data_IF_923839121542
#
_entry.id   IF_923839121542
#
_cell.length_a   1.000
_cell.length_b   1.000
_cell.length_c   1.000
_cell.angle_alpha   90.00
_cell.angle_beta   90.00
_cell.angle_gamma   90.00
#
_symmetry.space_group_name_H-M   'P 1'
#
loop_
_entity.id
_entity.type
_entity.pdbx_description
1 polymer ?
#
# COMPACT_ATOMS: atom_id res chain seq x y z
N UNK A 1 43.05 41.74 24.65
CA UNK A 1 41.86 43.13 25.16
C UNK A 1 42.63 44.36 25.04
N UNK A 2 42.38 44.80 24.47
CA UNK A 2 42.46 46.02 24.79
C UNK A 2 41.38 46.56 26.04
N UNK A 3 42.75 47.10 27.64
CA UNK A 3 41.71 47.47 28.57
C UNK A 3 40.96 48.43 28.99
N UNK A 4 39.64 48.71 28.95
CA UNK A 4 39.38 49.93 29.03
C UNK A 4 39.66 50.56 30.40
N UNK A 5 39.93 51.90 30.03
CA UNK A 5 40.68 52.97 31.03
C UNK A 5 39.23 54.35 30.96
N UNK A 6 38.73 54.54 32.62
CA UNK A 6 37.49 55.38 32.14
C UNK A 6 38.28 56.74 31.83
N UNK A 7 37.64 57.55 31.62
CA UNK A 7 37.80 58.57 30.76
C UNK A 7 38.77 58.86 29.25
N UNK A 8 39.78 57.85 28.96
CA UNK A 8 39.96 57.47 27.81
C UNK A 8 39.69 56.44 26.67
N UNK A 9 39.93 56.91 25.82
CA UNK A 9 39.47 56.15 24.13
C UNK A 9 40.67 55.82 23.74
N UNK A 10 40.50 54.53 23.53
CA UNK A 10 42.07 53.84 22.64
C UNK A 10 41.25 53.31 21.45
N UNK A 11 42.29 54.17 20.77
CA UNK A 11 42.33 54.60 18.82
C UNK A 11 42.93 53.74 18.54
N UNK A 12 42.90 52.18 17.65
CA UNK A 12 43.70 51.04 17.06
C UNK A 12 44.16 51.93 16.30
N UNK A 13 43.98 52.90 15.55
CA UNK A 13 44.97 53.42 14.58
C UNK A 13 46.40 53.80 14.87
N UNK A 14 46.58 54.26 15.92
CA UNK A 14 47.17 54.91 16.69
C UNK A 14 47.99 54.25 17.79
N UNK A 15 47.40 53.20 17.88
CA UNK A 15 47.69 52.15 19.46
C UNK A 15 47.94 52.51 21.26
N UNK A 16 47.30 53.96 20.80
CA UNK A 16 47.41 54.82 22.12
C UNK A 16 45.99 55.52 23.05
N UNK A 17 46.06 55.01 24.09
CA UNK A 17 44.91 55.98 24.61
C UNK A 17 44.61 57.69 24.76
N UNK A 18 43.54 58.25 24.55
CA UNK A 18 43.40 59.38 24.25
C UNK A 18 42.31 60.02 25.37
N UNK A 19 42.64 61.13 25.75
CA UNK A 19 41.96 61.59 26.65
C UNK A 19 40.49 62.26 26.58
N UNK A 20 39.26 61.39 27.08
CA UNK A 20 38.32 61.69 26.04
C UNK A 20 37.60 63.51 26.66
N UNK A 21 37.75 64.49 25.73
CA UNK A 21 37.07 65.76 26.19
C UNK A 21 35.77 65.87 26.26
N UNK A 22 35.22 66.70 27.19
CA UNK A 22 33.81 66.95 27.35
C UNK A 22 33.68 67.97 26.00
N UNK A 23 32.13 67.88 25.82
CA UNK A 23 31.36 68.56 24.61
C UNK A 23 31.60 70.37 24.65
N UNK A 24 31.63 70.82 25.62
CA UNK A 24 32.03 71.90 25.39
C UNK A 24 32.68 72.58 25.32
N UNK A 25 33.91 71.59 26.12
CA UNK A 25 36.06 72.16 25.83
C UNK A 25 36.64 71.82 24.75
N UNK A 26 36.08 70.83 23.92
CA UNK A 26 36.53 70.38 22.78
C UNK A 26 36.29 71.35 21.61
N UNK A 27 37.40 71.57 21.01
CA UNK A 27 36.99 72.05 19.43
C UNK A 27 36.08 71.63 18.42
N UNK A 28 35.46 72.54 17.27
CA UNK A 28 34.72 72.37 16.84
C UNK A 28 34.29 70.81 15.60
N UNK A 29 35.73 69.74 15.71
CA UNK A 29 35.86 69.27 15.07
C UNK A 29 36.58 67.80 15.71
N UNK A 30 36.79 68.45 17.17
CA UNK A 30 37.54 67.18 17.90
C UNK A 30 37.67 65.98 18.17
N UNK A 31 38.39 64.52 16.99
CA UNK A 31 37.86 63.59 17.01
C UNK A 31 37.85 62.34 18.32
N UNK A 32 37.93 63.10 19.45
CA UNK A 32 37.85 62.54 20.93
C UNK A 32 36.96 62.99 21.72
N UNK A 33 36.26 63.76 21.77
CA UNK A 33 34.98 64.45 22.44
C UNK A 33 34.03 63.14 22.60
N UNK A 34 33.30 63.05 24.00
CA UNK A 34 32.22 62.68 24.53
C UNK A 34 31.30 61.81 23.69
N UNK A 35 30.87 62.68 22.62
CA UNK A 35 29.76 62.25 21.31
C UNK A 35 30.93 61.55 20.25
N UNK A 36 31.87 62.30 19.65
CA UNK A 36 32.67 61.97 18.90
C UNK A 36 32.90 59.87 19.17
N UNK A 37 33.65 59.61 20.11
CA UNK A 37 33.13 58.69 20.72
C UNK A 37 32.44 57.95 21.31
N UNK A 38 31.01 58.32 21.73
CA UNK A 38 29.91 57.56 21.80
C UNK A 38 29.50 57.16 20.80
N UNK A 39 29.60 57.67 19.46
CA UNK A 39 29.65 57.51 17.93
C UNK A 39 30.24 56.44 17.49
N UNK A 40 31.50 56.86 17.45
CA UNK A 40 32.55 55.80 17.09
C UNK A 40 32.23 54.14 17.77
N UNK A 41 31.86 54.29 19.30
CA UNK A 41 31.46 52.95 19.45
C UNK A 41 29.98 52.19 19.10
N UNK A 42 29.30 53.38 18.91
CA UNK A 42 28.07 53.17 18.35
C UNK A 42 28.03 52.16 16.85
N UNK A 43 28.99 52.22 16.14
CA UNK A 43 29.15 52.39 14.93
C UNK A 43 30.11 50.84 14.87
N UNK A 44 30.92 51.00 16.04
CA UNK A 44 32.14 49.32 16.14
C UNK A 44 31.43 48.56 16.38
N UNK A 45 30.08 48.64 17.37
CA UNK A 45 28.92 47.80 17.78
C UNK A 45 28.16 47.19 16.43
N UNK A 46 27.74 48.17 15.98
CA UNK A 46 26.66 48.26 13.95
C UNK A 46 27.57 47.19 13.44
N UNK A 47 28.96 47.38 13.23
CA UNK A 47 29.99 46.42 12.41
C UNK A 47 30.19 45.26 13.20
N UNK A 48 30.59 45.14 13.93
CA UNK A 48 30.30 43.62 15.15
C UNK A 48 29.22 42.78 15.01
N UNK A 49 27.69 43.61 15.22
CA UNK A 49 26.67 42.87 14.90
C UNK A 49 26.54 42.79 13.43
N UNK A 50 26.68 43.11 12.80
CA UNK A 50 26.41 42.90 11.28
C UNK A 50 27.39 41.72 10.59
N UNK A 51 29.00 41.55 11.11
CA UNK A 51 29.38 40.73 10.97
C UNK A 51 29.12 39.05 11.23
N UNK A 52 28.67 39.73 12.66
CA UNK A 52 28.46 38.22 13.39
C UNK A 52 26.84 37.66 12.38
N UNK A 53 26.14 38.62 12.38
CA UNK A 53 25.07 38.17 11.38
C UNK A 53 25.29 37.40 9.93
N UNK A 54 26.41 38.19 9.07
CA UNK A 54 27.04 37.79 7.86
C UNK A 54 28.09 36.01 8.53
N UNK A 55 28.26 36.10 9.65
CA UNK A 55 28.95 34.42 9.90
C UNK A 55 27.65 33.72 10.03
N UNK A 56 26.68 33.93 11.16
CA UNK A 56 25.92 33.01 11.12
C UNK A 56 25.01 33.00 9.87
N UNK A 57 25.00 33.31 8.57
CA UNK A 57 24.26 33.43 7.74
C UNK A 57 24.69 32.36 6.61
N UNK A 58 26.77 32.85 6.58
CA UNK A 58 27.12 32.06 6.40
C UNK A 58 27.16 30.50 6.97
N UNK A 59 27.21 30.18 7.71
CA UNK A 59 26.89 28.75 8.78
C UNK A 59 25.27 28.09 8.32
N UNK A 60 24.86 29.25 8.35
CA UNK A 60 23.39 28.40 8.44
C UNK A 60 22.62 28.38 7.17
N UNK A 61 23.47 29.30 6.28
CA UNK A 61 23.04 29.07 4.52
C UNK A 61 23.72 27.87 4.16
N UNK A 62 23.01 26.91 3.50
CA UNK A 62 23.90 25.95 2.45
C UNK A 62 24.29 26.63 1.95
N UNK A 63 25.67 26.70 1.17
CA UNK A 63 26.15 27.18 0.41
C UNK A 63 26.33 26.15 -0.88
N UNK A 64 25.72 26.40 -2.22
CA UNK A 64 26.07 25.46 -3.53
C UNK A 64 27.59 25.42 -3.59
N UNK A 65 28.03 24.05 -3.73
CA UNK A 65 29.31 24.35 -4.05
C UNK A 65 29.35 24.71 -5.39
N UNK A 66 30.81 24.94 -5.62
CA UNK A 66 31.54 26.04 -6.67
C UNK A 66 31.30 25.09 -8.30
N UNK A 67 31.09 24.06 -8.26
CA UNK A 67 30.74 23.07 -9.74
C UNK A 67 29.08 23.93 -9.94
N UNK A 68 28.44 23.37 -8.66
CA UNK A 68 26.83 24.33 -9.68
C UNK A 68 26.41 25.21 -9.49
N UNK A 69 27.19 26.15 -9.82
CA UNK A 69 27.22 27.58 -10.36
C UNK A 69 27.62 27.88 -11.78
N UNK A 70 28.37 26.82 -12.14
CA UNK A 70 28.73 26.37 -13.52
C UNK A 70 26.76 26.44 -14.57
N UNK A 71 27.15 27.36 -15.57
CA UNK A 71 26.01 27.37 -16.19
C UNK A 71 25.76 26.24 -17.03
N UNK A 72 26.66 25.17 -17.47
CA UNK A 72 26.64 23.92 -18.23
C UNK A 72 26.39 22.98 -16.84
N UNK A 73 26.46 23.03 -15.91
CA UNK A 73 25.91 22.28 -14.92
C UNK A 73 23.97 21.98 -14.94
N UNK A 74 23.59 23.00 -15.41
CA UNK A 74 22.08 23.16 -15.60
C UNK A 74 22.09 22.90 -17.10
N UNK A 75 22.61 23.00 -18.12
CA UNK A 75 22.24 22.66 -19.54
C UNK A 75 21.69 21.27 -19.58
N UNK A 76 21.62 19.98 -18.85
CA UNK A 76 21.25 18.85 -18.63
C UNK A 76 19.91 19.09 -18.34
N UNK A 77 19.33 20.07 -17.18
CA UNK A 77 17.84 20.68 -16.79
C UNK A 77 17.66 21.36 -18.16
N UNK A 78 17.78 21.93 -18.76
CA UNK A 78 17.21 22.37 -20.64
C UNK A 78 17.21 21.61 -21.40
N UNK A 79 18.07 20.26 -21.38
CA UNK A 79 18.17 19.21 -22.89
C UNK A 79 17.22 18.29 -22.12
N UNK A 80 16.50 18.36 -20.67
CA UNK A 80 15.85 17.68 -20.48
C UNK A 80 16.46 15.97 -19.96
N UNK A 81 17.91 16.32 -19.84
CA UNK A 81 19.13 15.26 -19.26
C UNK A 81 19.11 15.45 -17.95
N UNK A 82 18.37 15.66 -17.11
CA UNK A 82 18.48 15.45 -15.77
C UNK A 82 18.37 14.22 -15.36
N UNK A 83 19.36 13.49 -14.58
CA UNK A 83 19.18 12.58 -14.34
C UNK A 83 18.25 12.61 -12.90
N UNK A 84 17.07 12.86 -12.62
CA UNK A 84 15.74 12.82 -12.03
C UNK A 84 15.60 11.63 -11.19
N UNK A 85 15.86 11.32 -9.79
CA UNK A 85 16.19 10.77 -9.23
C UNK A 85 15.23 9.59 -9.63
N UNK A 86 15.05 8.42 -9.72
CA UNK A 86 14.28 7.38 -10.47
C UNK A 86 13.37 7.46 -9.73
N UNK A 87 12.96 7.91 -8.19
CA UNK A 87 11.44 8.01 -7.90
C UNK A 87 11.06 9.27 -8.06
N UNK A 88 11.67 10.52 -8.42
CA UNK A 88 10.57 11.34 -8.62
C UNK A 88 10.38 11.15 -10.52
N UNK A 89 11.34 10.65 -10.96
CA UNK A 89 10.90 10.19 -12.46
C UNK A 89 9.66 9.44 -13.04
N UNK A 90 9.92 8.18 -11.61
CA UNK A 90 8.33 7.69 -11.73
C UNK A 90 7.12 7.94 -11.07
N UNK A 91 7.29 8.88 -9.88
CA UNK A 91 6.40 9.92 -9.47
C UNK A 91 5.85 10.83 -10.50
N UNK A 92 6.36 11.56 -11.35
CA UNK A 92 6.13 12.10 -12.68
C UNK A 92 5.09 11.59 -14.25
N UNK A 93 5.95 10.31 -14.12
CA UNK A 93 5.12 9.28 -14.86
C UNK A 93 4.19 8.88 -14.54
N UNK A 94 4.25 8.37 -12.81
CA UNK A 94 2.37 8.03 -12.20
C UNK A 94 1.75 8.96 -12.44
N UNK A 95 1.90 10.25 -12.51
CA UNK A 95 0.86 11.24 -12.29
C UNK A 95 0.55 11.14 -13.86
N UNK A 96 1.43 11.25 -14.57
CA UNK A 96 1.07 11.72 -16.51
C UNK A 96 0.10 10.59 -16.89
N UNK A 97 0.70 9.51 -16.63
CA UNK A 97 -0.22 7.93 -16.43
C UNK A 97 -1.84 8.24 -16.74
N UNK A 98 -1.68 8.28 -14.85
CA UNK A 98 -2.94 8.45 -13.65
C UNK A 98 -4.09 9.86 -14.53
N UNK A 99 -3.24 10.63 -15.49
CA UNK A 99 -4.22 11.78 -16.11
C UNK A 99 -4.81 11.58 -17.25
N UNK A 100 -4.31 10.50 -18.03
CA UNK A 100 -5.04 9.26 -19.06
C UNK A 100 -5.80 8.72 -19.23
N UNK A 101 -6.17 8.10 -18.03
CA UNK A 101 -7.08 7.32 -17.63
C UNK A 101 -8.41 7.33 -18.29
N UNK A 102 -8.62 6.51 -18.90
CA UNK A 102 -9.83 6.49 -19.81
C UNK A 102 -11.06 5.13 -19.09
N UNK A 103 -11.86 5.57 -18.93
CA UNK A 103 -13.12 4.19 -18.46
C UNK A 103 -13.34 3.73 -19.53
N UNK A 104 -13.43 1.87 -19.72
CA UNK A 104 -14.42 1.23 -20.38
C UNK A 104 -15.48 0.01 -19.38
N UNK A 105 -16.78 -0.07 -20.00
CA UNK A 105 -17.12 -0.83 -19.19
C UNK A 105 -16.53 -2.55 -19.51
N UNK A 106 -16.22 -2.97 -18.86
CA UNK A 106 -15.54 -4.55 -19.21
C UNK A 106 -16.90 -5.49 -19.51
N UNK A 107 -17.56 -6.00 -18.67
CA UNK A 107 -18.49 -6.90 -18.43
C UNK A 107 -19.70 -6.49 -17.42
N UNK A 108 -20.75 -6.66 -17.60
CA UNK A 108 -22.21 -6.99 -17.03
C UNK A 108 -22.68 -8.05 -16.32
N UNK A 109 -21.96 -8.65 -15.45
CA UNK A 109 -22.94 -10.26 -15.22
C UNK A 109 -24.28 -9.83 -14.87
N UNK A 110 -24.38 -10.62 -15.12
CA UNK A 110 -26.30 -11.14 -15.37
C UNK A 110 -26.58 -11.04 -14.06
N UNK A 111 -27.56 -10.25 -13.69
CA UNK A 111 -28.01 -9.77 -12.36
C UNK A 111 -29.36 -11.18 -12.07
N UNK A 112 -28.65 -11.43 -11.33
CA UNK A 112 -29.55 -13.18 -10.84
C UNK A 112 -31.04 -12.06 -10.46
N UNK A 113 -31.90 -12.56 -10.55
CA UNK A 113 -33.63 -11.95 -9.72
C UNK A 113 -34.08 -10.83 -9.72
N UNK A 114 -32.86 -10.10 -8.58
CA UNK A 114 -33.03 -9.22 -7.74
C UNK A 114 -31.55 -8.34 -7.28
N UNK A 115 -31.16 -7.27 -6.48
CA UNK A 115 -29.81 -6.78 -6.94
C UNK A 115 -28.90 -6.98 -5.88
N UNK A 116 -27.98 -7.92 -7.03
CA UNK A 116 -26.55 -8.08 -6.21
C UNK A 116 -25.55 -7.30 -6.11
N UNK A 117 -24.63 -7.37 -5.17
CA UNK A 117 -23.15 -6.81 -6.00
C UNK A 117 -22.04 -7.73 -5.73
N UNK A 118 -20.94 -7.07 -6.67
CA UNK A 118 -19.60 -7.44 -6.87
C UNK A 118 -19.41 -7.05 -5.63
N UNK A 119 -18.35 -8.27 -5.08
CA UNK A 119 -17.81 -8.22 -4.22
C UNK A 119 -16.00 -8.55 -3.82
N UNK A 120 -15.63 -9.48 -5.10
CA UNK A 120 -14.04 -9.05 -5.80
C UNK A 120 -14.32 -9.61 -7.21
N UNK A 121 -13.53 -9.03 -7.71
CA UNK A 121 -13.22 -8.99 -9.40
C UNK A 121 -11.56 -9.73 -9.34
N UNK A 122 -11.64 -11.05 -9.93
CA UNK A 122 -10.22 -11.22 -10.36
C UNK A 122 -10.03 -11.27 -12.18
N UNK A 123 -8.98 -11.30 -12.94
CA UNK A 123 -8.87 -11.74 -14.08
C UNK A 123 -7.57 -12.66 -14.05
N UNK A 124 -7.87 -14.19 -14.29
CA UNK A 124 -6.81 -15.10 -14.70
C UNK A 124 -6.09 -14.36 -15.69
N UNK A 125 -4.67 -14.37 -15.70
CA UNK A 125 -3.36 -13.64 -16.18
C UNK A 125 -3.34 -14.42 -17.85
N UNK A 126 -3.42 -15.96 -17.17
CA UNK A 126 -2.83 -17.27 -18.35
C UNK A 126 -3.97 -17.35 -18.86
N UNK A 127 -5.64 -16.92 -18.21
CA UNK A 127 -6.51 -17.67 -19.54
C UNK A 127 -7.38 -16.18 -19.89
N UNK A 128 -7.08 -15.61 -19.51
CA UNK A 128 -8.00 -14.35 -19.21
C UNK A 128 -9.38 -14.30 -18.60
N UNK A 129 -10.01 -15.26 -18.36
CA UNK A 129 -10.92 -15.67 -17.88
C UNK A 129 -11.21 -14.21 -16.74
N UNK A 130 -12.51 -13.65 -16.76
CA UNK A 130 -12.86 -12.54 -15.94
C UNK A 130 -13.97 -13.07 -14.78
N UNK A 131 -13.52 -12.95 -13.71
CA UNK A 131 -14.29 -14.14 -11.90
C UNK A 131 -14.66 -12.54 -11.25
N UNK A 132 -15.77 -12.67 -10.92
CA UNK A 132 -16.77 -12.12 -10.16
C UNK A 132 -17.28 -12.52 -9.46
N UNK A 133 -17.33 -12.80 -7.75
CA UNK A 133 -18.24 -12.79 -7.03
C UNK A 133 -19.18 -11.24 -6.81
N UNK A 134 -20.46 -12.22 -6.36
CA UNK A 134 -21.39 -11.17 -5.69
C UNK A 134 -22.00 -11.80 -4.82
N UNK A 135 -22.42 -10.76 -4.05
CA UNK A 135 -23.21 -11.30 -2.55
C UNK A 135 -24.42 -10.79 -2.32
N UNK A 136 -25.22 -11.25 -1.76
CA UNK A 136 -27.26 -11.16 -1.64
C UNK A 136 -27.62 -11.14 -0.12
N UNK A 137 -27.33 -10.43 0.62
CA UNK A 137 -27.92 -11.03 2.42
C UNK A 137 -26.65 -11.83 2.20
N UNK A 138 -27.30 -13.35 2.48
CA UNK A 138 -26.50 -14.57 3.22
C UNK A 138 -25.58 -15.62 1.95
N UNK A 139 -26.14 -15.21 0.81
CA UNK A 139 -25.87 -15.98 -0.49
C UNK A 139 -24.89 -15.32 -1.65
N UNK A 140 -23.69 -16.08 -1.13
CA UNK A 140 -22.80 -15.11 -2.26
C UNK A 140 -22.73 -16.56 -3.57
N UNK A 141 -22.45 -15.76 -4.42
CA UNK A 141 -22.03 -16.67 -6.22
C UNK A 141 -20.94 -16.16 -6.63
N UNK A 142 -19.95 -16.86 -7.65
CA UNK A 142 -19.14 -16.58 -8.15
C UNK A 142 -19.66 -17.47 -9.91
N UNK A 143 -19.49 -16.24 -11.03
CA UNK A 143 -19.84 -16.35 -12.35
C UNK A 143 -18.50 -16.24 -12.67
N UNK A 144 -17.95 -16.53 -14.11
CA UNK A 144 -16.59 -16.48 -14.91
C UNK A 144 -17.37 -16.45 -15.82
N UNK A 145 -16.46 -15.34 -16.57
CA UNK A 145 -17.03 -14.91 -18.31
C UNK A 145 -15.64 -15.05 -19.00
N UNK A 146 -16.01 -16.15 -20.17
CA UNK A 146 -14.74 -16.53 -20.65
C UNK A 146 -14.31 -15.38 -21.52
N UNK A 147 -13.23 -15.02 -22.28
CA UNK A 147 -12.94 -13.90 -23.05
C UNK A 147 -13.32 -14.78 -24.43
N UNK A 148 -14.09 -14.20 -25.07
CA UNK A 148 -13.92 -14.14 -26.44
C UNK A 148 -12.91 -13.31 -27.32
N UNK A 149 -12.30 -13.53 -28.33
CA UNK A 149 -11.15 -13.07 -28.93
C UNK A 149 -11.15 -12.51 -30.37
N UNK A 150 -11.49 -11.21 -30.21
CA UNK A 150 -12.25 -10.38 -31.44
C UNK A 150 -10.78 -9.22 -32.15
N UNK A 151 -10.66 -9.18 -32.96
CA UNK A 151 -9.70 -8.48 -33.67
C UNK A 151 -8.42 -8.28 -32.35
N UNK A 152 -8.25 -9.01 -31.80
CA UNK A 152 -6.50 -9.68 -30.57
C UNK A 152 -6.85 -8.57 -29.08
N UNK A 153 -8.50 -8.36 -29.01
CA UNK A 153 -8.49 -8.01 -27.62
C UNK A 153 -9.67 -9.02 -27.29
N UNK A 154 -9.57 -8.93 -25.54
CA UNK A 154 -10.19 -9.64 -25.40
C UNK A 154 -11.53 -8.87 -25.02
N UNK A 155 -12.78 -9.92 -25.31
CA UNK A 155 -14.38 -8.89 -25.46
C UNK A 155 -14.77 -10.24 -24.38
N UNK A 156 -16.11 -9.66 -23.66
CA UNK A 156 -16.54 -10.20 -22.78
C UNK A 156 -18.13 -10.16 -23.01
N UNK A 157 -18.64 -11.18 -23.42
CA UNK A 157 -20.07 -11.44 -23.83
C UNK A 157 -20.64 -12.31 -22.78
N UNK A 158 -21.66 -11.58 -22.59
CA UNK A 158 -23.08 -12.30 -21.66
C UNK A 158 -23.19 -14.02 -22.24
N UNK A 159 -23.25 -14.15 -23.69
CA UNK A 159 -23.05 -15.88 -24.06
C UNK A 159 -21.84 -16.49 -23.51
N UNK A 160 -20.62 -15.99 -22.86
CA UNK A 160 -19.77 -16.39 -22.53
C UNK A 160 -19.60 -16.49 -21.02
N UNK A 161 -20.69 -16.09 -20.37
CA UNK A 161 -20.56 -16.26 -18.46
C UNK A 161 -21.00 -17.41 -18.60
N UNK A 162 -20.46 -18.07 -17.30
CA UNK A 162 -20.98 -19.63 -16.35
C UNK A 162 -20.94 -19.00 -15.26
N UNK A 163 -21.68 -19.52 -14.44
CA UNK A 163 -22.25 -19.53 -12.87
C UNK A 163 -20.94 -21.16 -12.43
N UNK A 164 -19.97 -20.99 -11.41
CA UNK A 164 -19.12 -21.15 -11.02
C UNK A 164 -19.50 -22.36 -10.11
N UNK A 165 -20.11 -21.61 -8.91
CA UNK A 165 -21.40 -21.93 -7.93
C UNK A 165 -22.22 -20.65 -7.40
N UNK A 166 -23.74 -20.98 -6.31
CA UNK A 166 -23.91 -20.54 -5.64
C UNK A 166 -24.07 -21.00 -4.43
N UNK A 167 -23.73 -20.59 -3.40
CA UNK A 167 -23.76 -21.27 -1.86
C UNK A 167 -24.84 -20.27 -1.00
N UNK A 168 -25.13 -20.61 0.13
CA UNK A 168 -26.10 -19.71 1.36
C UNK A 168 -24.96 -19.48 2.21
N UNK A 169 -23.76 -19.24 1.72
CA UNK A 169 -22.72 -18.71 2.68
C UNK A 169 -22.02 -17.24 2.45
N UNK A 170 -21.66 -16.50 3.24
CA UNK A 170 -21.17 -15.21 2.88
C UNK A 170 -19.61 -15.21 2.59
N UNK A 171 -19.76 -15.14 1.54
CA UNK A 171 -17.97 -15.29 0.60
C UNK A 171 -16.96 -14.02 1.15
N UNK A 172 -16.28 -14.45 1.82
CA UNK A 172 -15.10 -13.59 2.87
C UNK A 172 -14.05 -13.21 1.73
N UNK A 173 -13.46 -14.03 0.77
CA UNK A 173 -12.41 -13.72 0.17
C UNK A 173 -12.12 -14.59 -0.79
N UNK A 174 -11.40 -13.92 -2.26
CA UNK A 174 -11.14 -14.88 -3.00
C UNK A 174 -9.61 -14.33 -3.84
N UNK A 175 -8.77 -15.65 -4.05
CA UNK A 175 -7.63 -15.77 -4.83
C UNK A 175 -7.22 -16.43 -5.68
N UNK A 176 -6.72 -16.34 -6.61
CA UNK A 176 -6.37 -16.73 -7.70
C UNK A 176 -4.77 -18.03 -7.74
N UNK A 177 -4.10 -18.51 -7.40
CA UNK A 177 -3.50 -19.20 -7.44
C UNK A 177 -2.29 -19.05 -9.10
N UNK A 178 -1.15 -19.00 -9.22
CA UNK A 178 -0.31 -19.29 -10.31
C UNK A 178 -0.89 -20.81 -11.25
N UNK A 179 -1.05 -21.47 -10.80
CA UNK A 179 -1.84 -22.65 -10.84
C UNK A 179 -2.84 -22.60 -11.23
N UNK A 180 -3.74 -22.02 -11.81
CA UNK A 180 -5.22 -21.63 -11.92
C UNK A 180 -6.64 -22.09 -11.17
N UNK A 181 -6.03 -22.65 -9.84
CA UNK A 181 -7.11 -22.88 -8.85
C UNK A 181 -7.12 -21.45 -8.36
N UNK A 182 -8.49 -20.86 -8.25
CA UNK A 182 -9.81 -20.21 -7.84
C UNK A 182 -9.85 -20.53 -5.97
N UNK A 183 -9.14 -20.22 -5.17
CA UNK A 183 -9.91 -20.55 -4.03
C UNK A 183 -10.69 -19.65 -3.33
N UNK A 184 -12.16 -19.53 -2.88
CA UNK A 184 -12.80 -19.25 -2.09
C UNK A 184 -12.66 -19.34 -0.69
N UNK A 185 -13.06 -18.20 0.30
CA UNK A 185 -13.49 -18.55 1.89
C UNK A 185 -14.64 -18.20 2.01
N UNK A 186 -15.89 -19.63 2.35
CA UNK A 186 -17.02 -19.76 2.66
C UNK A 186 -17.80 -18.79 4.53
N UNK A 187 -18.04 -18.67 4.76
CA UNK A 187 -18.57 -18.13 5.97
C UNK A 187 -19.92 -18.14 6.45
N UNK A 188 -20.22 -18.36 8.08
CA UNK A 188 -21.93 -17.37 7.86
C UNK A 188 -22.79 -18.58 7.11
N UNK A 189 -22.47 -19.67 7.55
CA UNK A 189 -23.26 -21.01 6.36
C UNK A 189 -24.60 -21.29 7.16
N UNK A 190 -26.02 -22.15 6.80
CA UNK A 190 -27.06 -21.82 6.95
C UNK A 190 -26.95 -22.74 8.47
N UNK A 191 -25.79 -23.45 9.22
CA UNK A 191 -25.68 -24.37 10.15
C UNK A 191 -24.84 -23.20 10.96
N UNK A 192 -24.39 -22.36 10.59
CA UNK A 192 -23.35 -21.36 11.42
C UNK A 192 -21.59 -22.26 11.18
N UNK A 193 -21.51 -23.18 10.11
CA UNK A 193 -20.89 -23.60 9.51
C UNK A 193 -19.51 -22.88 8.54
N UNK A 194 -18.92 -23.38 8.07
CA UNK A 194 -17.69 -22.59 6.89
C UNK A 194 -17.01 -23.35 5.74
N UNK A 195 -16.74 -23.12 4.83
CA UNK A 195 -15.51 -24.25 4.04
C UNK A 195 -15.07 -23.50 3.41
N UNK A 196 -13.86 -23.99 2.86
CA UNK A 196 -12.83 -23.33 1.77
C UNK A 196 -13.55 -23.79 0.32
N UNK A 197 -13.66 -22.92 -0.69
CA UNK A 197 -13.95 -23.82 -1.83
C UNK A 197 -12.86 -24.11 -3.13
N UNK A 198 -12.24 -24.65 -3.70
CA UNK A 198 -11.18 -24.89 -4.60
C UNK A 198 -11.64 -25.09 -5.64
N UNK A 199 -11.29 -24.43 -7.58
CA UNK A 199 -11.58 -24.68 -7.92
C UNK A 199 -10.98 -24.54 -9.26
N UNK A 200 -10.61 -25.11 -10.27
CA UNK A 200 -9.48 -25.46 -11.64
C UNK A 200 -10.30 -24.94 -12.57
N UNK A 201 -9.55 -23.65 -12.90
CA UNK A 201 -10.45 -23.24 -14.10
C UNK A 201 -9.95 -23.95 -15.27
N UNK A 202 -10.65 -23.45 -16.21
CA UNK A 202 -10.11 -23.85 -17.41
C UNK A 202 -9.31 -23.08 -18.08
N UNK A 203 -8.57 -23.64 -19.09
CA UNK A 203 -7.38 -23.26 -19.81
C UNK A 203 -8.11 -23.21 -21.48
N UNK A 204 -7.85 -22.10 -21.88
CA UNK A 204 -8.07 -22.59 -23.27
C UNK A 204 -7.16 -23.00 -24.38
N UNK A 205 -8.01 -24.08 -25.31
CA UNK A 205 -7.04 -24.83 -25.74
C UNK A 205 -6.54 -24.53 -27.17
N UNK A 206 -5.61 -24.92 -27.66
CA UNK A 206 -4.74 -24.22 -28.92
C UNK A 206 -5.70 -23.28 -29.81
N UNK A 207 -7.23 -23.82 -30.05
CA UNK A 207 -8.15 -23.37 -30.59
C UNK A 207 -8.91 -22.11 -30.22
N UNK A 208 -8.68 -21.48 -28.66
CA UNK A 208 -9.26 -20.95 -28.50
C UNK A 208 -10.01 -21.21 -27.01
N UNK A 209 -10.46 -22.28 -27.30
CA UNK A 209 -11.89 -22.84 -26.24
C UNK A 209 -11.46 -23.17 -24.84
N UNK A 210 -12.43 -22.82 -24.29
CA UNK A 210 -12.64 -23.02 -22.77
C UNK A 210 -13.60 -24.35 -22.61
N UNK A 211 -12.47 -25.75 -21.89
CA UNK A 211 -13.04 -26.81 -21.88
C UNK A 211 -12.94 -27.02 -20.48
N UNK A 212 -14.34 -27.42 -19.92
CA UNK A 212 -13.81 -27.64 -17.87
C UNK A 212 -12.97 -28.81 -17.86
N UNK A 213 -11.86 -28.65 -16.73
CA UNK A 213 -11.04 -30.41 -16.18
C UNK A 213 -12.08 -31.19 -16.09
N UNK A 214 -11.69 -32.49 -16.66
CA UNK A 214 -12.63 -33.89 -16.25
C UNK A 214 -13.11 -33.68 -14.86
N UNK A 215 -11.74 -33.32 -13.70
CA UNK A 215 -11.94 -33.70 -12.10
C UNK A 215 -11.92 -31.98 -11.90
N UNK A 216 -13.23 -31.44 -12.46
CA UNK A 216 -13.49 -30.34 -11.87
C UNK A 216 -14.86 -30.15 -11.23
N UNK A 217 -14.69 -30.64 -10.28
CA UNK A 217 -15.37 -30.85 -9.19
C UNK A 217 -15.27 -29.74 -8.43
N UNK A 218 -16.11 -29.10 -7.69
CA UNK A 218 -16.13 -28.03 -6.50
C UNK A 218 -15.24 -28.59 -5.21
N UNK A 219 -14.17 -28.23 -4.53
CA UNK A 219 -13.58 -29.36 -3.96
C UNK A 219 -13.75 -28.45 -2.49
N UNK A 220 -14.65 -28.78 -1.80
CA UNK A 220 -14.82 -28.51 -0.59
C UNK A 220 -14.33 -28.98 0.73
N UNK A 221 -14.06 -27.77 1.54
CA UNK A 221 -12.72 -28.44 2.47
C UNK A 221 -13.25 -27.82 3.94
N UNK A 222 -13.66 -28.71 4.58
CA UNK A 222 -14.19 -28.31 5.91
C UNK A 222 -13.05 -28.25 6.79
N UNK A 223 -13.12 -27.35 8.00
CA UNK A 223 -12.09 -27.15 9.40
C UNK A 223 -12.69 -27.86 10.21
N UNK A 224 -11.46 -29.15 10.68
CA UNK A 224 -11.69 -30.45 12.23
C UNK A 224 -12.99 -29.42 13.00
N UNK A 225 -13.01 -28.36 13.55
CA UNK A 225 -13.59 -27.53 14.60
C UNK A 225 -14.26 -26.27 14.11
N UNK A 226 -14.72 -26.12 14.59
CA UNK A 226 -15.53 -24.34 14.05
C UNK A 226 -14.71 -23.50 14.19
N UNK A 227 -14.19 -22.60 13.12
CA UNK A 227 -13.67 -21.46 13.03
C UNK A 227 -14.45 -20.63 11.68
N UNK A 228 -13.71 -19.23 11.38
CA UNK A 228 -13.81 -18.38 10.37
C UNK A 228 -13.00 -18.20 9.46
N UNK A 229 -13.42 -18.14 8.25
CA UNK A 229 -11.99 -18.18 7.14
C UNK A 229 -12.32 -16.36 6.70
N UNK A 230 -11.63 -15.29 7.08
CA UNK A 230 -11.55 -13.92 6.85
C UNK A 230 -10.97 -13.45 5.95
N UNK A 231 -9.69 -14.17 5.48
CA UNK A 231 -8.95 -13.98 4.21
C UNK A 231 -7.95 -14.67 3.42
N UNK A 232 -7.77 -15.16 2.35
CA UNK A 232 -7.14 -15.58 1.32
C UNK A 232 -6.13 -15.23 0.68
N UNK A 233 -4.74 -15.11 0.45
CA UNK A 233 -3.28 -14.82 -0.47
C UNK A 233 -2.88 -15.99 -1.13
N UNK A 234 -2.80 -16.55 -2.47
CA UNK A 234 -2.33 -17.21 -3.21
C UNK A 234 -0.48 -16.94 -3.26
N UNK A 235 -0.25 -17.97 -2.74
CA UNK A 235 1.51 -18.41 -3.41
C UNK A 235 2.06 -17.50 -4.61
N UNK A 236 2.75 -16.51 -4.95
CA UNK A 236 3.12 -16.05 -6.07
C UNK A 236 3.63 -17.34 -6.83
N UNK A 237 4.83 -17.78 -6.60
CA UNK A 237 5.16 -19.20 -7.42
C UNK A 237 5.39 -20.56 -6.47
N UNK A 238 5.37 -21.63 -7.10
CA UNK A 238 5.55 -23.01 -6.46
C UNK A 238 4.95 -23.91 -7.69
N UNK A 239 5.38 -25.15 -7.17
CA UNK A 239 5.10 -26.46 -7.71
C UNK A 239 3.48 -26.98 -7.71
N UNK A 240 3.05 -26.56 -6.82
CA UNK A 240 1.59 -26.68 -6.27
C UNK A 240 0.68 -25.60 -5.87
N UNK A 241 -0.73 -26.04 -6.13
CA UNK A 241 -1.36 -24.82 -5.19
C UNK A 241 -1.37 -24.25 -3.95
N UNK A 242 -0.99 -23.19 -3.41
CA UNK A 242 -0.57 -23.28 -1.93
C UNK A 242 -0.86 -21.65 -1.95
N UNK A 243 -1.82 -21.54 -0.68
CA UNK A 243 -2.14 -20.14 -0.19
C UNK A 243 -2.42 -20.29 1.11
N UNK A 244 -2.08 -19.14 1.85
CA UNK A 244 -2.18 -18.43 3.09
C UNK A 244 -3.66 -18.29 3.15
N UNK A 245 -3.85 -18.75 4.75
CA UNK A 245 -5.51 -18.05 5.14
C UNK A 245 -5.25 -17.51 6.45
N UNK A 246 -6.34 -16.46 6.04
CA UNK A 246 -6.17 -15.74 7.57
C UNK A 246 -7.44 -16.35 8.33
N UNK A 247 -7.48 -16.62 9.68
CA UNK A 247 -8.64 -17.58 10.57
C UNK A 247 -9.00 -16.52 11.69
N UNK A 248 -10.16 -17.12 12.08
CA UNK A 248 -10.35 -16.32 13.68
C UNK A 248 -9.62 -17.27 14.85
N UNK A 249 -8.86 -18.24 14.27
CA UNK A 249 -7.83 -19.47 15.19
C UNK A 249 -6.12 -19.14 14.75
N UNK A 250 -6.25 -18.20 14.06
CA UNK A 250 -4.44 -17.75 13.51
C UNK A 250 -4.35 -17.70 11.97
N UNK A 251 -3.53 -18.16 11.61
CA UNK A 251 -2.74 -18.39 10.20
C UNK A 251 -2.74 -19.80 9.80
N UNK A 252 -3.35 -19.97 9.14
CA UNK A 252 -3.38 -21.37 8.18
C UNK A 252 -3.08 -21.25 7.01
N UNK A 253 -2.12 -22.54 6.09
CA UNK A 253 -1.89 -22.68 4.87
C UNK A 253 -2.84 -23.93 4.32
N UNK A 254 -3.05 -23.66 3.23
CA UNK A 254 -3.97 -24.94 2.00
C UNK A 254 -2.82 -24.58 0.56
N UNK A 255 -2.71 -26.23 1.12
CA UNK A 255 -1.78 -26.48 0.01
C UNK A 255 -2.27 -27.70 -0.62
N UNK A 256 -2.84 -27.92 -2.29
CA UNK A 256 -3.30 -28.98 -2.62
C UNK A 256 -3.05 -28.96 -4.18
N UNK A 257 -3.37 -30.44 -4.67
CA UNK A 257 -3.55 -30.45 -6.14
C UNK A 257 -4.27 -31.50 -6.44
N UNK A 258 -5.33 -31.43 -7.87
CA UNK A 258 -6.05 -31.82 -7.73
C UNK A 258 -7.04 -32.40 -6.84
N UNK A 259 -7.51 -33.57 -6.13
CA UNK A 259 -8.49 -34.31 -5.03
C UNK A 259 -7.61 -33.88 -3.30
N UNK A 260 -6.13 -33.78 -4.08
CA UNK A 260 -5.59 -33.85 -2.23
C UNK A 260 -5.45 -32.25 -1.63
N UNK A 261 -5.41 -31.87 -0.62
CA UNK A 261 -6.14 -30.82 -0.02
C UNK A 261 -5.48 -31.35 1.32
N UNK A 262 -4.41 -30.47 1.95
CA UNK A 262 -4.28 -30.24 3.56
C UNK A 262 -3.98 -29.08 3.77
N UNK A 263 -4.95 -28.57 5.15
CA UNK A 263 -5.49 -27.44 5.96
C UNK A 263 -4.59 -27.88 6.84
N UNK A 264 -3.59 -26.84 7.08
CA UNK A 264 -2.04 -26.85 7.82
C UNK A 264 -2.33 -25.31 8.73
N UNK A 265 -2.58 -25.77 9.87
CA UNK A 265 -2.34 -24.58 11.51
C UNK A 265 -1.06 -24.18 11.52
N UNK A 266 -0.89 -23.26 10.95
CA UNK A 266 1.33 -22.20 11.36
C UNK A 266 1.23 -22.08 13.11
N UNK A 267 2.32 -22.37 13.66
CA UNK A 267 2.53 -22.03 14.97
C UNK A 267 2.86 -20.61 15.41
N UNK A 268 2.35 -20.08 16.42
CA UNK A 268 2.59 -18.73 17.05
C UNK A 268 3.43 -19.34 18.28
N UNK A 269 3.85 -18.12 18.44
CA UNK A 269 4.94 -17.96 19.61
C UNK A 269 3.60 -17.41 21.18
N UNK A 270 3.48 -18.76 21.78
CA UNK A 270 2.68 -18.01 22.57
C UNK A 270 1.34 -19.39 22.37
N UNK A 271 1.05 -20.37 21.57
CA UNK A 271 0.44 -20.88 21.29
C UNK A 271 1.28 -22.90 21.35
N UNK A 272 1.88 -22.83 22.05
CA UNK A 272 1.92 -24.06 22.84
C UNK A 272 0.49 -24.57 23.14
N UNK A 273 0.11 -26.05 21.82
CA UNK A 273 -0.66 -26.41 22.26
C UNK A 273 -0.80 -27.03 23.70
N UNK A 274 -1.36 -26.57 25.01
CA UNK A 274 -1.50 -27.07 26.09
C UNK A 274 -2.65 -27.85 25.93
N UNK A 275 -2.15 -29.46 25.61
CA UNK A 275 -3.12 -30.32 25.79
C UNK A 275 -4.34 -30.76 27.09
N UNK A 276 -4.07 -29.77 27.68
CA UNK A 276 -4.94 -29.75 28.80
C UNK A 276 -6.52 -28.86 28.24
N UNK A 277 -7.68 -29.99 28.15
CA UNK A 277 -9.03 -29.99 27.92
C UNK A 277 -10.07 -28.85 29.08
N UNK A 278 -9.25 -27.71 29.12
CA UNK A 278 -9.46 -26.69 29.93
C UNK A 278 -10.88 -26.20 29.36
N UNK A 279 -11.75 -25.35 29.36
CA UNK A 279 -12.78 -24.61 28.65
C UNK A 279 -11.77 -23.46 28.59
N UNK A 280 -11.46 -22.61 27.43
CA UNK A 280 -10.63 -21.81 27.13
C UNK A 280 -11.75 -20.44 27.37
N UNK A 281 -11.13 -19.94 27.71
CA UNK A 281 -12.08 -18.23 27.84
C UNK A 281 -12.19 -17.53 26.82
N UNK A 282 -13.64 -17.40 26.70
CA UNK A 282 -14.01 -16.72 25.04
C UNK A 282 -13.11 -15.38 24.71
N UNK A 283 -12.40 -14.58 25.63
CA UNK A 283 -11.78 -13.93 25.42
C UNK A 283 -10.38 -13.78 24.92
N UNK A 284 -9.84 -15.25 25.21
CA UNK A 284 -8.49 -15.86 24.25
C UNK A 284 -8.12 -15.78 22.87
N UNK A 285 -9.47 -16.49 22.30
CA UNK A 285 -9.52 -16.89 21.13
C UNK A 285 -9.75 -15.46 20.47
N UNK A 286 -9.90 -13.94 20.70
CA UNK A 286 -9.99 -13.07 19.59
C UNK A 286 -8.53 -12.43 19.58
N UNK A 287 -7.20 -12.93 20.24
CA UNK A 287 -6.49 -12.46 20.04
C UNK A 287 -5.74 -12.85 18.99
N UNK A 288 -6.04 -13.47 18.56
CA UNK A 288 -5.20 -14.64 17.59
C UNK A 288 -5.81 -14.69 16.06
N UNK A 289 -6.66 -13.69 16.19
CA UNK A 289 -7.94 -13.86 15.17
C UNK A 289 -6.99 -13.08 14.08
N UNK A 290 -6.98 -13.59 12.51
CA UNK A 290 -5.81 -12.96 11.30
C UNK A 290 -6.86 -12.57 10.23
N UNK A 291 -6.82 -11.10 9.98
CA UNK A 291 -8.31 -10.33 8.93
C UNK A 291 -7.24 -10.15 7.79
N UNK A 292 -5.56 -10.42 7.79
CA UNK A 292 -5.18 -10.06 6.55
C UNK A 292 -3.92 -11.03 6.63
N UNK A 293 -4.01 -11.34 5.54
CA UNK A 293 -2.36 -12.69 4.76
C UNK A 293 -2.06 -11.16 3.66
N UNK A 294 -0.54 -11.83 3.80
CA UNK A 294 -0.13 -11.53 2.29
C UNK A 294 1.57 -11.96 2.24
N UNK A 295 1.73 -12.63 0.70
CA UNK A 295 2.89 -13.30 0.84
C UNK A 295 4.34 -12.19 0.47
N UNK A 296 5.35 -12.15 1.31
CA UNK A 296 6.68 -11.55 1.35
C UNK A 296 7.80 -12.12 0.62
N UNK A 297 7.38 -13.55 0.27
CA UNK A 297 8.08 -14.29 -0.67
C UNK A 297 7.51 -15.54 -0.83
N UNK A 298 7.98 -16.50 -1.44
CA UNK A 298 7.57 -18.09 -1.48
C UNK A 298 7.64 -18.67 -0.56
N UNK A 299 8.73 -18.30 1.00
CA UNK A 299 8.15 -18.84 1.99
C UNK A 299 7.99 -17.84 3.23
N UNK A 300 8.06 -17.20 2.91
CA UNK A 300 7.47 -15.67 4.00
C UNK A 300 5.91 -15.28 3.66
N UNK A 301 5.16 -15.33 5.15
CA UNK A 301 3.92 -14.91 4.96
C UNK A 301 3.48 -13.90 5.82
N UNK A 302 3.21 -12.92 5.79
CA UNK A 302 2.67 -11.73 6.32
C UNK A 302 1.17 -12.12 6.82
N UNK A 303 1.11 -11.89 8.53
CA UNK A 303 0.00 -11.88 8.85
C UNK A 303 -0.52 -10.88 9.65
N UNK A 304 -1.60 -10.22 9.64
CA UNK A 304 -2.53 -8.64 10.27
C UNK A 304 -3.36 -9.52 11.13
N UNK A 305 -3.42 -8.78 12.28
CA UNK A 305 -4.16 -9.61 13.38
C UNK A 305 -5.23 -8.31 14.16
N UNK A 306 -6.62 -8.86 14.06
CA UNK A 306 -7.40 -7.58 14.74
C UNK A 306 -6.71 -6.65 16.21
N UNK A 307 -5.89 -7.21 16.75
CA UNK A 307 -4.92 -6.29 17.54
C UNK A 307 -4.30 -5.86 17.13
N UNK A 308 -4.07 -5.16 16.38
CA UNK A 308 -3.11 -4.13 15.10
C UNK A 308 -1.37 -4.85 14.61
N UNK A 309 -1.41 -6.33 15.19
CA UNK A 309 0.20 -6.81 15.52
C UNK A 309 0.30 -7.33 13.63
N UNK A 310 1.56 -7.39 13.40
CA UNK A 310 1.91 -7.79 11.90
C UNK A 310 2.91 -8.58 12.51
N UNK A 311 2.57 -10.23 12.13
CA UNK A 311 3.94 -10.72 12.29
C UNK A 311 4.23 -11.61 10.60
N UNK A 312 5.48 -11.80 10.77
CA UNK A 312 5.70 -12.61 9.95
C UNK A 312 6.13 -14.25 10.38
N UNK A 313 5.73 -15.05 9.16
CA UNK A 313 5.79 -16.57 9.23
C UNK A 313 6.64 -16.81 8.59
N UNK A 314 8.42 -17.67 8.65
CA UNK A 314 8.91 -18.19 7.74
C UNK A 314 8.21 -19.84 7.45
N UNK A 315 8.41 -20.15 6.50
CA UNK A 315 7.59 -21.66 5.96
C UNK A 315 8.86 -22.68 6.13
N UNK A 316 10.10 -22.23 5.99
CA UNK A 316 10.96 -22.81 6.34
C UNK A 316 11.87 -23.36 7.66
N UNK A 317 11.96 -22.11 8.26
CA UNK A 317 12.17 -22.24 9.56
C UNK A 317 11.14 -22.93 10.27
N UNK A 318 9.57 -22.88 9.79
CA UNK A 318 8.24 -22.57 11.11
C UNK A 318 8.17 -21.78 11.62
N UNK A 319 9.37 -20.90 11.58
CA UNK A 319 9.28 -19.76 12.62
C UNK A 319 8.39 -18.42 12.88
N UNK A 320 7.60 -18.45 13.66
CA UNK A 320 7.35 -16.95 13.58
C UNK A 320 7.38 -15.87 14.06
N UNK A 321 7.34 -14.62 14.00
CA UNK A 321 8.14 -13.68 14.98
C UNK A 321 6.62 -12.47 14.80
N UNK A 322 6.31 -11.31 15.77
CA UNK A 322 5.84 -10.26 15.39
C UNK A 322 6.64 -9.73 14.88
N UNK A 323 6.29 -8.48 13.92
CA UNK A 323 7.79 -7.38 13.71
C UNK A 323 7.27 -6.23 13.58
N UNK A 324 5.56 -5.93 13.47
CA UNK A 324 4.61 -4.27 13.25
C UNK A 324 3.53 -4.70 14.25
N UNK A 325 3.44 -3.34 14.95
CA UNK A 325 2.12 -2.72 14.95
C UNK A 325 1.36 -2.08 14.21
N UNK A 326 0.50 -2.23 13.50
CA UNK A 326 -0.41 -0.95 13.04
C UNK A 326 -1.17 0.09 13.92
N UNK A 327 -1.70 1.12 13.33
CA UNK A 327 -2.69 1.97 13.83
C UNK A 327 -3.59 1.58 14.70
N UNK A 328 -4.67 0.76 13.68
CA UNK A 328 -5.40 0.13 14.70
C UNK A 328 -5.77 -1.44 13.88
N UNK A 329 -6.95 -1.91 14.07
CA UNK A 329 -7.24 -3.45 13.31
C UNK A 329 -6.53 -3.67 11.73
N UNK A 330 -5.15 -4.58 11.62
CA UNK A 330 -5.44 -4.90 10.28
C UNK A 330 -6.26 -5.57 9.55
N UNK A 331 -6.71 -5.09 8.94
CA UNK A 331 -7.98 -5.75 7.62
C UNK A 331 -7.70 -6.13 6.16
N UNK A 332 -6.69 -5.73 5.77
CA UNK A 332 -6.28 -5.75 4.46
C UNK A 332 -4.45 -5.66 4.51
N UNK A 333 -3.64 -6.42 3.75
CA UNK A 333 -2.23 -5.77 3.08
C UNK A 333 -2.23 -6.30 1.92
N UNK A 334 -0.76 -5.34 1.47
CA UNK A 334 -0.46 -5.75 0.13
C UNK A 334 1.42 -5.68 0.05
N UNK A 335 1.87 -6.38 -0.39
CA UNK A 335 3.50 -6.24 -0.92
C UNK A 335 3.47 -5.19 -1.58
N UNK A 336 4.88 -4.53 -1.23
CA UNK A 336 4.92 -3.01 -2.48
C UNK A 336 6.23 -4.19 -2.58
N UNK A 337 7.12 -4.40 -1.54
CA UNK A 337 8.78 -4.48 -2.31
C UNK A 337 8.83 -5.58 -1.54
N UNK A 338 9.98 -6.41 -1.82
CA UNK A 338 10.96 -7.59 -0.50
C UNK A 338 10.88 -6.76 1.01
N UNK A 339 10.62 -5.41 1.36
CA UNK A 339 10.97 -5.06 2.29
C UNK A 339 9.77 -3.99 3.30
N UNK A 340 8.94 -3.63 2.10
CA UNK A 340 7.89 -2.61 2.39
C UNK A 340 6.26 -3.98 1.98
N UNK A 341 5.53 -3.10 2.98
CA UNK A 341 4.20 -3.82 2.76
C UNK A 341 3.59 -2.48 2.89
N UNK A 342 2.39 -2.29 2.41
CA UNK A 342 1.10 -1.69 3.21
C UNK A 342 0.11 -1.95 3.76
N UNK A 343 -0.80 -1.90 4.69
CA UNK A 343 -1.45 -2.08 5.88
C UNK A 343 -2.58 -1.49 6.34
N UNK A 344 -3.82 -1.55 5.90
CA UNK A 344 -4.93 -1.12 6.29
C UNK A 344 -5.73 -1.05 7.39
N UNK A 345 -6.11 -0.71 7.68
CA UNK A 345 -7.33 -0.63 8.88
C UNK A 345 -8.34 0.19 8.63
N UNK A 346 -9.47 0.03 9.60
CA UNK A 346 -11.09 1.02 9.73
C UNK A 346 -10.57 2.63 9.08
N UNK A 347 -9.78 3.14 9.98
CA UNK A 347 -9.07 4.36 9.89
C UNK A 347 -7.99 4.71 9.86
N UNK A 348 -6.88 4.04 8.68
CA UNK A 348 -5.57 4.26 8.57
C UNK A 348 -4.92 3.60 7.42
N UNK A 349 -4.70 3.79 6.49
CA UNK A 349 -3.67 3.35 5.79
C UNK A 349 -2.27 3.73 5.85
N UNK A 350 -1.11 2.21 6.36
CA UNK A 350 0.18 2.88 6.62
C UNK A 350 0.89 2.45 5.60
N UNK A 351 2.18 2.56 4.50
CA UNK A 351 3.20 1.69 4.71
C UNK A 351 4.53 1.68 5.50
N UNK A 352 5.11 0.41 5.80
CA UNK A 352 6.08 0.00 6.91
C UNK A 352 7.09 -0.21 5.72
N UNK A 353 8.28 -0.18 6.41
CA UNK A 353 9.60 -0.88 5.74
C UNK A 353 10.16 -2.03 6.88
N UNK A 354 10.31 -3.26 6.54
CA UNK A 354 10.56 -4.06 7.35
C UNK A 354 11.75 -4.08 8.21
N UNK A 355 13.00 -3.54 7.18
CA UNK A 355 14.59 -3.16 8.28
C UNK A 355 14.60 -2.33 8.83
N UNK A 356 13.35 -1.55 9.39
CA UNK A 356 12.98 -0.52 10.01
C UNK A 356 12.23 -0.72 11.27
N UNK A 357 11.72 -2.06 11.43
CA UNK A 357 10.92 -2.89 12.52
C UNK A 357 11.77 -2.60 13.94
N UNK A 358 10.98 -2.36 14.68
CA UNK A 358 11.40 -2.07 16.15
C UNK A 358 11.67 -3.46 16.42
N UNK A 359 13.16 -3.77 17.43
CA UNK A 359 13.50 -4.73 17.75
C UNK A 359 12.58 -5.37 19.34
N UNK A 360 11.66 -4.31 20.00
CA UNK A 360 10.26 -5.08 20.55
C UNK A 360 9.23 -3.72 20.39
N UNK A 361 8.40 -4.85 20.49
CA UNK A 361 7.35 -4.47 20.49
C UNK A 361 6.57 -3.57 21.79
N UNK A 362 6.57 -2.39 22.28
CA UNK A 362 6.18 -2.04 23.35
C UNK A 362 4.38 -1.94 23.50
N UNK A 363 3.25 -2.59 24.27
CA UNK A 363 2.14 -2.81 23.68
C UNK A 363 1.16 -1.82 23.53
N UNK A 364 2.02 -0.07 23.59
CA UNK A 364 0.84 0.67 23.43
C UNK A 364 1.34 1.13 22.29
N UNK A 365 2.60 0.83 21.47
CA UNK A 365 2.80 1.66 20.54
C UNK A 365 3.02 1.35 19.36
N UNK A 366 2.17 2.18 18.17
CA UNK A 366 2.04 2.12 17.05
C UNK A 366 3.49 1.56 16.29
N UNK A 367 4.07 0.85 15.17
CA UNK A 367 5.37 1.23 14.64
C UNK A 367 5.41 2.33 13.66
N UNK A 368 6.56 2.97 13.94
CA UNK A 368 6.27 4.06 12.60
C UNK A 368 6.47 3.85 11.47
N UNK A 369 5.47 4.37 11.21
CA UNK A 369 5.39 4.47 9.61
C UNK A 369 6.73 4.60 8.59
N UNK A 370 6.87 3.76 7.40
CA UNK A 370 7.18 4.82 6.16
C UNK A 370 7.24 5.73 5.80
N UNK A 371 5.67 5.63 5.34
CA UNK A 371 4.78 6.37 4.29
C UNK A 371 3.32 6.27 5.18
N UNK A 372 2.78 7.43 5.17
CA UNK A 372 1.12 7.26 5.60
C UNK A 372 0.60 8.06 4.15
N UNK A 373 -0.69 7.67 4.69
CA UNK A 373 -1.86 8.59 3.31
C UNK A 373 -2.62 8.94 4.14
N UNK A 374 -2.79 9.98 4.34
CA UNK A 374 -3.63 10.99 5.28
C UNK A 374 -5.17 11.50 5.27
N UNK A 375 -5.78 11.36 3.60
CA UNK A 375 -6.55 11.81 2.70
C UNK A 375 -7.19 10.43 2.63
N UNK A 376 -6.92 9.15 3.36
CA UNK A 376 -7.69 8.37 3.03
C UNK A 376 -8.75 7.53 3.90
N UNK A 377 -9.84 7.34 3.07
CA UNK A 377 -11.52 7.22 3.39
C UNK A 377 -11.88 5.71 3.16
N UNK A 378 -12.36 4.67 4.10
CA UNK A 378 -12.33 3.29 4.05
C UNK A 378 -13.55 3.22 3.74
N UNK A 379 -14.13 1.64 2.89
CA UNK A 379 -15.14 1.28 3.36
C UNK A 379 -15.03 0.53 4.75
N UNK A 380 -16.34 0.01 5.12
CA UNK A 380 -16.53 -0.82 7.04
C UNK A 380 -15.86 -1.66 7.12
N UNK A 381 -15.42 -2.69 5.41
CA UNK A 381 -14.25 -3.68 5.28
C UNK A 381 -13.29 -2.79 4.04
N UNK A 382 -12.18 -2.82 4.53
CA UNK A 382 -11.18 -2.09 3.92
C UNK A 382 -10.58 -2.90 2.73
N UNK A 383 -11.04 -2.07 1.64
CA UNK A 383 -10.06 -2.97 0.47
C UNK A 383 -9.20 -1.89 -0.43
N UNK A 384 -7.95 -2.39 -0.74
CA UNK A 384 -7.01 -1.26 -1.62
C UNK A 384 -6.42 -2.78 -2.70
N UNK A 385 -5.89 -2.14 -3.34
CA UNK A 385 -5.32 -2.69 -4.50
C UNK A 385 -3.39 -1.86 -4.98
N UNK A 386 -2.20 -2.55 -4.82
CA UNK A 386 -1.30 -1.33 -5.85
C UNK A 386 -0.74 -1.83 -6.83
N UNK A 387 -0.22 -0.68 -7.64
CA UNK A 387 0.52 -1.27 -8.87
C UNK A 387 1.98 -1.09 -8.25
N UNK A 388 3.45 -1.57 -8.33
CA UNK A 388 4.48 -1.05 -8.30
C UNK A 388 5.42 -0.91 -9.83
N UNK A 389 4.91 -0.96 -10.39
CA UNK A 389 4.82 -0.49 -11.74
C UNK A 389 4.63 0.90 -11.90
N UNK A 390 3.53 1.22 -11.61
CA UNK A 390 3.23 2.61 -11.58
C UNK A 390 3.53 3.16 -10.57
N UNK A 391 4.07 2.75 -9.60
CA UNK A 391 3.86 3.68 -8.21
C UNK A 391 2.52 4.07 -7.23
N UNK A 392 1.51 3.62 -7.84
CA UNK A 392 -0.15 3.85 -7.03
C UNK A 392 -0.58 2.98 -6.21
N UNK A 393 -1.71 3.26 -5.35
CA UNK A 393 -2.74 2.32 -5.19
C UNK A 393 -3.58 3.58 -5.18
N UNK A 394 -4.67 2.50 -5.30
CA UNK A 394 -5.95 2.80 -5.17
C UNK A 394 -6.92 2.11 -4.39
N UNK A 395 -8.02 2.48 -3.95
CA UNK A 395 -8.87 2.19 -2.89
C UNK A 395 -10.49 2.94 -3.07
N UNK A 396 -11.12 1.80 -2.87
CA UNK A 396 -12.69 2.82 -2.75
C UNK A 396 -12.82 3.29 -1.54
N UNK A 397 -13.69 4.04 -1.92
CA UNK A 397 -14.14 5.34 -0.30
C UNK A 397 -15.47 4.83 -0.16
N UNK A 398 -16.60 5.59 0.98
CA UNK A 398 -17.70 5.24 1.06
C UNK A 398 -18.42 6.70 0.09
N UNK A 399 -17.62 7.58 0.16
CA UNK A 399 -17.82 8.93 -1.17
C UNK A 399 -18.16 8.51 -2.60
N UNK A 400 -18.81 7.01 -2.55
CA UNK A 400 -18.71 6.53 -4.06
C UNK A 400 -17.83 7.03 -4.89
N UNK A 401 -16.67 6.80 -4.80
CA UNK A 401 -15.60 7.38 -5.86
C UNK A 401 -14.11 6.60 -4.89
N UNK A 402 -13.35 6.10 -6.01
CA UNK A 402 -12.55 5.61 -6.11
C UNK A 402 -11.03 6.49 -6.00
N UNK A 403 -10.24 6.58 -4.62
CA UNK A 403 -9.30 7.37 -3.97
C UNK A 403 -8.34 6.50 -5.16
N UNK A 404 -7.07 7.72 -5.08
CA UNK A 404 -5.91 7.26 -5.89
C UNK A 404 -4.80 7.53 -5.51
N UNK A 405 -3.95 7.04 -4.57
CA UNK A 405 -2.78 7.64 -4.07
C UNK A 405 -1.51 7.36 -4.70
N UNK A 406 -0.46 8.39 -4.69
CA UNK A 406 0.99 7.86 -4.79
C UNK A 406 1.84 7.18 -3.67
N UNK A 407 2.77 6.24 -4.36
CA UNK A 407 3.19 4.88 -3.36
C UNK A 407 4.64 5.83 -2.98
N UNK A 408 4.71 7.00 -3.77
CA UNK A 408 6.36 8.00 -3.33
C UNK A 408 5.96 9.02 -2.11
N UNK A 409 4.90 9.33 -2.66
CA UNK A 409 4.85 10.60 -1.85
C UNK A 409 3.29 10.84 -0.71
N UNK A 410 2.60 9.62 -0.89
CA UNK A 410 1.60 8.96 0.28
C UNK A 410 0.01 9.87 -0.05
N UNK A 411 0.23 11.30 -1.15
CA UNK A 411 -0.40 11.65 -1.64
C UNK A 411 -1.58 11.51 -2.33
N UNK A 412 -3.25 11.86 -2.86
CA UNK A 412 -3.65 12.05 -3.78
C UNK A 412 -3.28 12.59 -5.13
N UNK A 413 -3.12 11.44 -5.86
CA UNK A 413 -3.38 12.10 -7.47
C UNK A 413 -4.21 11.87 -7.90
N UNK A 414 -4.99 13.38 -8.80
CA UNK A 414 -5.72 13.97 -9.19
C UNK A 414 -5.81 13.00 -10.61
N UNK A 415 -7.36 12.50 -10.95
CA UNK A 415 -7.14 11.36 -12.24
C UNK A 415 -8.58 12.13 -12.52
N UNK A 416 -9.28 11.45 -14.20
CA UNK A 416 -10.06 10.98 -14.64
C UNK A 416 -11.47 9.91 -13.90
N UNK A 417 -10.62 8.81 -12.96
CA UNK A 417 -10.64 8.07 -12.11
C UNK A 417 -11.36 8.56 -10.87
N UNK A 418 -10.28 9.55 -9.98
CA UNK A 418 -11.13 10.35 -8.98
C UNK A 418 -11.83 11.46 -8.86
N UNK A 419 -12.15 11.81 -10.55
CA UNK A 419 -13.29 13.02 -10.49
C UNK A 419 -14.58 11.80 -10.64
N UNK A 420 -14.68 10.50 -11.15
CA UNK A 420 -15.56 9.88 -11.71
C UNK A 420 -16.95 9.86 -10.49
N UNK A 421 -17.73 9.90 -10.17
CA UNK A 421 -18.98 9.82 -9.32
C UNK A 421 -19.75 8.56 -9.82
N UNK A 422 -19.87 7.22 -8.52
CA UNK A 422 -20.21 6.00 -9.34
C UNK A 422 -21.85 6.37 -8.09
N UNK A 423 -22.53 5.52 -8.92
CA UNK A 423 -24.14 5.61 -8.37
C UNK A 423 -23.79 4.73 -6.66
N UNK A 424 -23.32 4.07 -6.37
CA UNK A 424 -22.68 3.35 -5.12
C UNK A 424 -21.19 3.26 -5.10
N UNK A 425 -21.04 2.38 -3.47
CA UNK A 425 -19.46 2.45 -3.52
C UNK A 425 -19.07 1.35 -4.28
N UNK A 426 -17.92 1.72 -5.37
CA UNK A 426 -17.44 0.31 -5.73
C UNK A 426 -17.15 -0.41 -4.71
N UNK A 427 -16.85 -1.58 -4.92
CA UNK A 427 -16.69 -2.44 -3.82
C UNK A 427 -15.13 -3.41 -4.00
N UNK A 428 -14.70 -3.43 -4.96
CA UNK A 428 -13.38 -3.27 -4.81
C UNK A 428 -12.08 -2.73 -6.36
N UNK A 429 -11.16 -2.68 -5.69
CA UNK A 429 -10.34 -2.48 -6.99
C UNK A 429 -9.26 -4.20 -7.04
N UNK A 430 -8.70 -3.59 -8.75
CA UNK A 430 -7.71 -4.71 -8.94
C UNK A 430 -7.00 -3.94 -10.10
N UNK A 431 -5.54 -4.20 -9.73
CA UNK A 431 -4.53 -3.72 -10.45
C UNK A 431 -4.07 -4.85 -11.65
N UNK A 432 -4.17 -4.60 -12.74
CA UNK A 432 -3.56 -5.86 -13.88
C UNK A 432 -2.31 -4.99 -14.62
N UNK A 433 -1.21 -5.95 -14.66
CA UNK A 433 0.26 -5.94 -15.47
C UNK A 433 -0.49 -6.21 -16.76
N UNK A 434 0.36 -5.66 -17.99
CA UNK A 434 0.15 -6.32 -19.88
C UNK A 434 0.60 -7.71 -19.05
N UNK A 435 0.38 -8.57 -19.76
CA UNK A 435 0.73 -9.59 -20.38
C UNK A 435 2.02 -10.13 -21.19
N UNK A 436 2.60 -10.52 -20.59
CA UNK A 436 4.25 -10.84 -21.31
C UNK A 436 4.57 -12.61 -21.78
N UNK A 437 3.08 -12.68 -22.02
CA UNK A 437 3.15 -14.35 -22.61
C UNK A 437 2.03 -15.26 -22.44
N UNK A 438 1.54 -16.32 -23.71
CA UNK A 438 2.14 -15.96 -25.05
C UNK A 438 1.05 -15.25 -25.80
N UNK A 439 1.04 -15.78 -26.94
CA UNK A 439 0.78 -14.76 -27.98
C UNK A 439 -1.21 -14.17 -27.93
N UNK A 440 -1.55 -15.10 -26.94
CA UNK A 440 -3.19 -14.68 -27.22
C UNK A 440 -3.20 -13.09 -25.77
N UNK A 441 -3.09 -12.32 -26.76
CA UNK A 441 -3.26 -10.84 -26.98
C UNK A 441 -4.27 -10.08 -25.83
N UNK A 442 -3.55 -10.25 -24.39
CA UNK A 442 -4.29 -9.55 -22.97
C UNK A 442 -4.23 -8.37 -23.51
N UNK A 443 -4.51 -7.16 -22.23
CA UNK A 443 -4.31 -5.72 -22.51
C UNK A 443 -2.74 -5.87 -22.32
N UNK A 444 -2.61 -4.86 -23.53
CA UNK A 444 -1.64 -4.51 -23.84
C UNK A 444 -0.66 -3.68 -22.77
N UNK A 445 -1.48 -2.91 -21.59
CA UNK A 445 -0.84 -2.15 -20.85
C UNK A 445 -1.60 -2.34 -19.70
N UNK A 446 -0.73 -1.92 -18.56
CA UNK A 446 -1.74 -2.16 -17.07
C UNK A 446 -2.78 -1.30 -17.35
N UNK A 447 -4.03 -1.94 -15.85
CA UNK A 447 -5.16 -1.00 -16.36
C UNK A 447 -6.01 -1.75 -14.74
N UNK A 448 -6.86 -0.48 -14.26
CA UNK A 448 -7.29 -1.30 -13.21
C UNK A 448 -8.70 -1.58 -12.95
N UNK A 449 -9.09 -2.41 -12.50
CA UNK A 449 -10.73 -3.31 -12.42
C UNK A 449 -10.91 -2.67 -11.50
N UNK A 450 -12.64 -2.33 -11.85
CA UNK A 450 -13.44 -1.71 -10.67
C UNK A 450 -14.38 -2.24 -10.81
N UNK A 451 -14.99 -2.95 -9.80
CA UNK A 451 -16.07 -3.41 -9.08
C UNK A 451 -17.26 -2.91 -8.76
N UNK A 452 -18.17 -2.51 -9.49
CA UNK A 452 -19.64 -1.57 -8.53
C UNK A 452 -21.10 -2.68 -9.01
N UNK A 453 -21.78 -2.54 -8.02
CA UNK A 453 -23.16 -3.13 -8.34
C UNK A 453 -22.69 -4.25 -9.09
N UNK A 454 -23.70 -4.66 -10.45
CA UNK A 454 -23.60 -6.01 -11.21
C UNK A 454 -22.43 -5.94 -12.27
N UNK A 455 -21.60 -4.09 -12.12
CA UNK A 455 -20.52 -4.41 -13.32
C UNK A 455 -19.19 -4.49 -13.17
N UNK A 456 -18.28 -4.50 -14.20
CA UNK A 456 -17.07 -4.42 -14.13
C UNK A 456 -16.40 -3.76 -15.25
N UNK A 457 -15.80 -2.51 -14.52
CA UNK A 457 -15.12 -1.08 -15.30
C UNK A 457 -13.72 -1.57 -15.60
N UNK A 458 -13.11 -1.53 -16.34
CA UNK A 458 -12.19 -1.21 -16.95
C UNK A 458 -11.18 0.28 -16.91
N UNK A 459 -10.58 0.37 -16.14
CA UNK A 459 -9.47 1.81 -16.55
C UNK A 459 -8.40 1.71 -17.27
N UNK A 460 -7.87 2.27 -18.29
CA UNK A 460 -6.85 1.86 -19.14
C UNK A 460 -5.65 3.30 -19.08
N UNK A 461 -4.63 3.13 -18.91
CA UNK A 461 -3.57 4.32 -18.95
C UNK A 461 -3.20 4.85 -20.17
#
# INVERSE_FOLDING_TARGET
MTREIPGFYYDPEKKKYFKIQANHAAAPNAQYSQQSVKRKRSELTTRENKTRLRQREEKETIRKAASLKNPLVHLQREVGAVETSSRARQEQQARIQASQLHRGELHRFEPWPNSYSIRHVLRNPRSGTLIASSARGYESSVSVCFPDIDESQWRYDHTMERVLFREPYWLGSMSLSHSGYLLATMNEGPQGDCFLSAHLLPEPDEGGNYRWPTFSHPIRIRPHYPMSFWCSAAQPTGSSAHFAIGTSEGLHTLEGTSSHWSLSKKPFKGNTVSTHTGRRSDRSQSKHSVHAVEWMSQDVIAAGQKNSKIFLHDLRSGGSATRLQHNDSVMEMKQMDEYRLVAAGPRSLRMYDLRFAPKALKPQDSSKPYLTFPDFSSLPIPTFDLSTELGLLASPSQHCRIQLFSLQTGLQVPSPLTRHQYSSPPSCVRFEYGNDTPEWRGPQGPSLLVGTDDAVEQWTW
#
